data_IF_729493237909
#
_entry.id   IF_729493237909
#
_cell.length_a   1.000
_cell.length_b   1.000
_cell.length_c   1.000
_cell.angle_alpha   90.00
_cell.angle_beta   90.00
_cell.angle_gamma   90.00
#
_symmetry.space_group_name_H-M   'P 1'
#
loop_
_entity.id
_entity.type
_entity.pdbx_description
1 polymer ?
#
# COMPACT_ATOMS: atom_id res chain seq x y z
N UNK A 1 -17.71 -12.57 -0.69
CA UNK A 1 -17.03 -11.45 -0.41
C UNK A 1 -15.42 -12.35 -1.12
N UNK A 2 -14.27 -11.37 -1.82
CA UNK A 2 -13.41 -12.38 -1.61
C UNK A 2 -12.80 -12.01 -0.43
N UNK A 3 -11.65 -12.58 -0.23
CA UNK A 3 -10.99 -13.40 0.96
C UNK A 3 -9.80 -13.38 0.69
N UNK A 4 -8.70 -12.47 1.32
CA UNK A 4 -7.32 -11.66 1.05
C UNK A 4 -6.09 -12.46 2.25
N UNK A 5 -4.78 -13.09 1.75
CA UNK A 5 -3.93 -13.21 2.52
C UNK A 5 -2.76 -12.32 1.90
N UNK A 6 -1.92 -11.20 2.63
CA UNK A 6 -1.08 -11.14 1.84
C UNK A 6 0.23 -11.35 2.47
N UNK A 7 1.39 -11.95 1.95
CA UNK A 7 2.34 -12.30 2.42
C UNK A 7 3.32 -11.23 2.81
N UNK A 8 4.39 -11.92 3.84
CA UNK A 8 5.21 -11.26 4.30
C UNK A 8 6.07 -10.49 4.02
N UNK A 9 6.22 -10.32 2.79
CA UNK A 9 7.21 -9.38 2.03
C UNK A 9 6.09 -8.33 1.31
N UNK A 10 5.08 -8.57 1.45
CA UNK A 10 3.71 -8.20 0.52
C UNK A 10 4.60 -6.76 0.83
N UNK A 11 4.34 -5.47 0.11
CA UNK A 11 3.95 -4.08 0.15
C UNK A 11 3.18 -3.60 1.32
N UNK A 12 3.13 -2.81 2.69
CA UNK A 12 2.40 -2.63 3.45
C UNK A 12 1.61 -1.39 3.13
N UNK A 13 2.38 -0.49 2.08
CA UNK A 13 1.49 0.73 1.74
C UNK A 13 0.44 0.30 0.83
N UNK A 14 0.35 -0.95 0.19
CA UNK A 14 -0.67 -1.53 -0.83
C UNK A 14 -1.71 -1.89 0.14
N UNK A 15 -1.75 -2.39 1.03
CA UNK A 15 -2.21 -3.51 2.31
C UNK A 15 -2.92 -1.96 3.01
N UNK A 16 -2.93 -1.23 3.49
CA UNK A 16 -3.06 0.10 4.29
C UNK A 16 -4.09 1.04 3.45
N UNK A 17 -3.16 1.09 2.12
CA UNK A 17 -4.04 1.50 0.72
C UNK A 17 -5.58 1.15 0.36
N UNK A 18 -5.32 0.03 0.74
CA UNK A 18 -6.76 -0.96 0.10
C UNK A 18 -7.57 -0.72 1.69
N UNK A 19 -6.71 -0.82 2.43
CA UNK A 19 -7.72 -0.75 3.99
C UNK A 19 -8.43 0.51 3.79
N UNK A 20 -7.75 1.51 4.01
CA UNK A 20 -8.45 3.24 3.63
C UNK A 20 -9.50 3.26 2.80
N UNK A 21 -9.23 2.58 1.35
CA UNK A 21 -10.45 2.71 0.38
C UNK A 21 -11.52 1.67 0.68
N UNK A 22 -11.18 1.06 1.39
CA UNK A 22 -12.69 -0.23 2.09
C UNK A 22 -12.18 -0.58 3.08
N UNK A 23 -12.39 -0.08 4.25
CA UNK A 23 -12.50 -0.39 5.66
C UNK A 23 -13.09 -2.22 5.95
N UNK A 24 -14.27 -2.33 4.94
CA UNK A 24 -14.30 -3.76 4.98
C UNK A 24 -13.94 -4.90 4.11
N UNK A 25 -12.72 -4.90 3.81
CA UNK A 25 -11.89 -5.83 2.80
C UNK A 25 -10.95 -6.88 4.01
N UNK A 26 -11.65 -8.13 3.56
CA UNK A 26 -11.59 -9.25 4.29
C UNK A 26 -9.72 -9.54 4.02
N UNK A 27 -8.75 -8.60 4.62
CA UNK A 27 -7.58 -9.08 4.67
C UNK A 27 -7.07 -9.06 5.77
N UNK A 28 -6.01 -10.11 5.47
CA UNK A 28 -5.41 -10.47 6.76
C UNK A 28 -3.64 -10.58 6.05
N UNK A 29 -2.82 -10.24 7.36
CA UNK A 29 -1.08 -10.65 6.91
C UNK A 29 -0.97 -11.80 7.19
N UNK A 30 0.03 -13.08 6.70
CA UNK A 30 0.75 -14.00 7.30
C UNK A 30 1.15 -13.93 8.58
N UNK A 31 1.44 -12.62 8.72
CA UNK A 31 2.14 -12.03 10.16
C UNK A 31 1.11 -12.12 11.19
N UNK A 32 -0.14 -11.61 11.29
CA UNK A 32 -1.23 -11.60 12.05
C UNK A 32 -2.13 -13.33 12.22
N UNK A 33 -1.64 -14.00 11.32
CA UNK A 33 -2.33 -15.37 11.30
C UNK A 33 -1.48 -15.94 11.96
N UNK A 34 -0.16 -16.16 12.63
CA UNK A 34 1.02 -16.67 13.10
C UNK A 34 1.65 -17.25 12.23
N UNK A 35 1.72 -17.16 10.79
CA UNK A 35 2.79 -17.87 10.25
C UNK A 35 3.84 -16.93 9.57
N UNK A 36 4.13 -15.88 10.23
CA UNK A 36 5.12 -15.51 10.12
C UNK A 36 6.55 -16.52 10.26
N UNK A 37 7.36 -16.60 8.76
CA UNK A 37 8.86 -17.48 8.79
C UNK A 37 8.03 -19.27 8.02
N UNK A 38 6.45 -19.10 8.33
CA UNK A 38 6.32 -19.86 7.69
C UNK A 38 6.98 -20.28 6.19
N UNK A 39 7.54 -21.62 5.74
CA UNK A 39 7.62 -21.87 4.77
C UNK A 39 6.63 -21.87 3.33
N UNK A 40 6.75 -21.22 2.04
CA UNK A 40 5.32 -21.11 1.02
C UNK A 40 4.72 -22.08 1.38
N UNK A 41 4.80 -23.76 1.25
CA UNK A 41 4.07 -24.32 0.72
C UNK A 41 2.66 -24.55 1.84
N UNK A 42 3.46 -23.78 3.03
CA UNK A 42 2.66 -23.86 4.47
C UNK A 42 1.59 -23.12 4.19
N UNK A 43 1.91 -21.68 4.15
CA UNK A 43 1.22 -20.31 3.62
C UNK A 43 -0.27 -20.90 2.65
N UNK A 44 0.47 -21.23 1.95
CA UNK A 44 -0.34 -21.93 0.86
C UNK A 44 -1.52 -22.93 0.86
N UNK A 45 -0.88 -24.08 2.11
CA UNK A 45 -2.29 -24.91 2.20
C UNK A 45 -3.19 -24.19 3.38
N UNK A 46 -2.64 -23.14 4.18
CA UNK A 46 -3.39 -22.55 4.97
C UNK A 46 -4.54 -21.70 4.10
N UNK A 47 -3.84 -20.65 3.00
CA UNK A 47 -4.71 -19.71 2.43
C UNK A 47 -6.00 -20.67 1.84
N UNK A 48 -5.55 -22.28 1.29
CA UNK A 48 -6.40 -23.22 0.89
C UNK A 48 -7.26 -23.22 1.52
N UNK A 49 -7.38 -23.54 2.84
CA UNK A 49 -7.92 -23.90 3.73
C UNK A 49 -9.11 -23.02 3.93
N UNK A 50 -8.70 -21.58 4.71
CA UNK A 50 -9.41 -20.52 4.90
C UNK A 50 -9.89 -19.93 3.89
N UNK A 51 -10.17 -20.43 2.27
CA UNK A 51 -10.67 -19.73 1.27
C UNK A 51 -9.99 -18.58 0.54
N UNK A 52 -8.81 -18.11 1.25
CA UNK A 52 -8.14 -17.11 0.61
C UNK A 52 -7.18 -16.60 -0.31
N UNK A 53 -7.11 -15.87 -0.75
CA UNK A 53 -6.30 -15.92 -2.19
C UNK A 53 -4.92 -14.82 -1.85
N UNK A 54 -3.89 -15.53 -2.44
CA UNK A 54 -2.82 -15.31 -1.56
C UNK A 54 -2.22 -13.91 -2.43
N UNK A 55 -1.61 -12.77 -2.03
CA UNK A 55 -0.98 -11.88 -2.23
C UNK A 55 0.79 -11.64 -2.14
N UNK A 56 1.63 -11.58 -3.09
CA UNK A 56 3.23 -12.23 -3.06
C UNK A 56 3.57 -10.90 -4.05
N UNK A 57 4.54 -10.55 -3.81
CA UNK A 57 5.63 -10.57 -4.81
C UNK A 57 6.85 -11.48 -5.35
N UNK A 58 6.54 -12.71 -4.78
CA UNK A 58 7.79 -13.46 -5.10
C UNK A 58 7.11 -14.29 -6.25
N UNK A 59 7.60 -13.84 -7.62
CA UNK A 59 6.71 -14.36 -8.86
C UNK A 59 7.57 -15.91 -9.17
N UNK A 60 9.07 -16.22 -8.60
CA UNK A 60 9.54 -17.26 -9.17
C UNK A 60 9.05 -18.67 -8.19
N UNK A 61 8.46 -18.71 -7.04
CA UNK A 61 8.99 -19.28 -5.66
C UNK A 61 7.59 -19.95 -5.84
N UNK A 62 6.69 -18.82 -5.31
CA UNK A 62 4.90 -18.94 -5.00
C UNK A 62 4.29 -19.32 -6.07
N UNK A 63 4.53 -18.73 -7.33
CA UNK A 63 3.88 -19.31 -8.52
C UNK A 63 4.42 -20.91 -9.10
N UNK A 64 5.60 -21.35 -8.66
CA UNK A 64 5.91 -22.75 -8.65
C UNK A 64 4.84 -23.65 -7.82
N UNK A 65 4.94 -23.53 -6.62
CA UNK A 65 4.19 -24.23 -5.43
C UNK A 65 2.37 -23.95 -5.42
N UNK A 66 2.34 -22.78 -6.09
CA UNK A 66 0.82 -22.77 -6.76
C UNK A 66 0.39 -24.05 -7.71
N UNK A 67 1.11 -23.90 -8.75
CA UNK A 67 1.33 -25.09 -9.98
C UNK A 67 1.66 -26.61 -9.72
N UNK A 68 2.36 -26.70 -8.88
CA UNK A 68 2.98 -27.73 -8.50
C UNK A 68 1.38 -28.05 -7.10
N UNK A 69 0.89 -27.20 -6.47
CA UNK A 69 -0.59 -27.78 -5.74
C UNK A 69 -1.52 -28.23 -7.04
N UNK A 70 -1.81 -27.12 -7.64
CA UNK A 70 -3.08 -27.24 -8.92
C UNK A 70 -2.62 -28.75 -9.79
N UNK A 71 -1.32 -29.29 -9.95
CA UNK A 71 -1.06 -30.24 -10.62
C UNK A 71 -1.32 -31.60 -9.84
N UNK A 72 -0.79 -31.22 -8.66
CA UNK A 72 -1.97 -32.50 -7.53
C UNK A 72 -3.46 -32.41 -7.28
N UNK A 73 -4.09 -31.60 -7.94
CA UNK A 73 -5.52 -31.45 -7.68
C UNK A 73 -5.83 -31.10 -5.99
N UNK A 74 -4.67 -30.30 -5.49
CA UNK A 74 -4.88 -29.81 -4.33
C UNK A 74 -5.95 -28.53 -4.18
N UNK A 75 -6.66 -27.77 -2.81
CA UNK A 75 -7.27 -26.81 -3.48
C UNK A 75 -6.23 -25.43 -3.47
N UNK A 76 -6.85 -24.93 -4.61
CA UNK A 76 -6.21 -23.86 -4.85
C UNK A 76 -6.99 -22.62 -5.00
N UNK A 77 -7.31 -20.89 -3.72
CA UNK A 77 -8.59 -20.18 -4.09
C UNK A 77 -7.90 -19.20 -5.37
N UNK A 78 -6.59 -18.95 -5.15
CA UNK A 78 -5.79 -18.48 -6.09
C UNK A 78 -4.57 -17.75 -5.17
N UNK A 79 -3.55 -17.20 -6.14
CA UNK A 79 -2.43 -16.56 -6.36
C UNK A 79 -2.34 -15.15 -6.80
N UNK A 80 -2.12 -13.99 -6.39
CA UNK A 80 -1.51 -12.86 -7.07
C UNK A 80 -0.56 -12.38 -7.09
N UNK A 81 0.15 -12.21 -8.03
CA UNK A 81 1.57 -11.96 -8.14
C UNK A 81 1.12 -10.36 -8.69
N UNK A 82 2.38 -9.61 -7.74
CA UNK A 82 2.76 -8.42 -7.99
C UNK A 82 3.96 -8.46 -8.74
N UNK A 83 4.78 -7.38 -9.67
CA UNK A 83 6.25 -7.07 -9.24
C UNK A 83 6.20 -6.20 -8.62
N UNK A 84 7.53 -5.80 -7.64
CA UNK A 84 8.24 -4.68 -7.40
C UNK A 84 8.23 -3.68 -8.35
N UNK A 85 8.81 -3.93 -9.33
CA UNK A 85 8.95 -3.12 -10.37
C UNK A 85 8.28 -1.87 -10.68
N UNK A 86 8.21 -0.65 -10.97
CA UNK A 86 7.32 0.11 -11.19
C UNK A 86 7.93 0.34 -12.86
N UNK A 87 6.63 -0.56 -13.57
CA UNK A 87 6.88 -0.14 -15.12
C UNK A 87 6.16 0.80 -15.43
N UNK A 88 6.90 2.04 -14.88
CA UNK A 88 6.86 3.49 -15.67
C UNK A 88 8.03 4.36 -14.76
N UNK A 89 8.03 6.06 -15.26
CA UNK A 89 8.56 6.81 -14.38
C UNK A 89 7.54 7.00 -13.17
N UNK A 90 8.14 7.53 -11.49
CA UNK A 90 7.76 7.22 -10.60
C UNK A 90 6.45 8.11 -10.93
N UNK A 91 5.51 7.54 -10.46
CA UNK A 91 3.99 8.25 -10.28
C UNK A 91 4.39 10.32 -9.79
N UNK A 92 5.03 9.90 -8.70
CA UNK A 92 5.25 11.13 -8.22
C UNK A 92 6.46 11.91 -8.41
N UNK A 93 7.15 11.57 -10.10
CA UNK A 93 7.77 12.52 -11.05
C UNK A 93 6.87 13.97 -11.28
N UNK A 94 7.68 14.72 -10.98
CA UNK A 94 6.89 16.32 -10.58
C UNK A 94 5.97 16.66 -12.44
N UNK A 95 5.08 16.46 -12.64
CA UNK A 95 4.69 16.72 -14.28
C UNK A 95 4.77 18.58 -13.98
N UNK A 96 5.49 18.44 -15.12
CA UNK A 96 5.46 20.25 -15.91
C UNK A 96 3.97 20.97 -15.59
N UNK A 97 3.40 21.14 -14.62
CA UNK A 97 2.10 22.01 -15.39
C UNK A 97 1.30 21.97 -14.08
N UNK A 98 1.63 21.27 -12.93
CA UNK A 98 0.57 21.63 -11.83
C UNK A 98 0.57 22.91 -11.33
N UNK A 99 -0.12 23.72 -11.83
CA UNK A 99 -0.28 25.21 -11.03
C UNK A 99 -1.89 25.63 -10.78
N UNK A 100 -1.87 25.30 -9.50
CA UNK A 100 -3.56 24.77 -9.12
C UNK A 100 -4.09 26.54 -9.34
N UNK A 101 -4.56 26.77 -10.43
CA UNK A 101 -5.48 27.72 -10.75
C UNK A 101 -6.75 28.01 -9.70
N UNK A 102 -6.49 27.81 -8.98
CA UNK A 102 -8.07 28.65 -7.79
C UNK A 102 -7.72 30.77 -7.72
N UNK A 103 -8.38 31.29 -8.06
CA UNK A 103 -8.16 32.45 -8.01
C UNK A 103 -8.34 32.97 -6.14
N UNK A 104 -8.44 34.34 -5.87
CA UNK A 104 -8.28 35.33 -6.21
C UNK A 104 -9.21 35.75 -6.27
N UNK A 105 -9.45 36.76 -5.28
CA UNK A 105 -10.39 37.52 -4.25
C UNK A 105 -10.61 37.08 -2.79
N UNK A 106 -10.65 38.32 -1.49
CA UNK A 106 -9.99 39.53 -1.97
C UNK A 106 -9.98 39.78 -0.40
N UNK A 107 -9.42 40.57 0.46
CA UNK A 107 -9.10 42.22 0.02
C UNK A 107 -7.43 42.33 0.55
N UNK A 108 -7.09 43.70 0.72
CA UNK A 108 -6.00 44.06 1.05
C UNK A 108 -5.47 44.39 2.79
N UNK A 109 -4.40 44.13 3.25
CA UNK A 109 -3.18 45.15 3.30
C UNK A 109 -3.35 46.42 3.67
N UNK A 110 -3.07 46.15 5.13
CA UNK A 110 -2.20 47.84 5.71
C UNK A 110 -1.42 46.58 6.96
N UNK A 111 -0.12 47.58 6.80
CA UNK A 111 1.08 46.47 8.24
C UNK A 111 1.45 47.92 8.53
N UNK A 112 1.22 48.51 10.05
CA UNK A 112 1.52 49.47 10.28
C UNK A 112 3.21 48.95 11.06
N UNK A 113 4.39 49.55 10.26
CA UNK A 113 5.42 49.30 10.91
C UNK A 113 5.66 50.58 12.21
N UNK A 114 5.31 49.78 13.65
CA UNK A 114 5.59 50.67 14.37
C UNK A 114 7.35 50.60 15.08
N UNK A 115 8.14 51.52 14.59
CA UNK A 115 9.17 51.48 15.47
C UNK A 115 9.00 52.78 16.28
N UNK A 116 9.14 52.28 17.26
CA UNK A 116 9.45 53.32 18.93
C UNK A 116 10.61 54.59 18.70
N UNK A 117 10.56 55.84 18.70
CA UNK A 117 11.43 56.56 18.31
C UNK A 117 12.15 56.92 19.83
N UNK A 118 13.19 57.11 19.68
CA UNK A 118 14.34 57.65 20.63
C UNK A 118 13.56 58.80 21.51
N UNK A 119 13.44 58.94 22.69
CA UNK A 119 13.68 59.94 23.72
C UNK A 119 14.11 59.63 25.12
N UNK A 120 15.40 59.84 25.50
CA UNK A 120 15.95 61.12 25.60
C UNK A 120 15.88 61.98 27.27
N UNK A 121 16.26 61.69 28.07
CA UNK A 121 17.04 62.80 29.37
C UNK A 121 16.17 61.67 30.41
N UNK A 122 16.79 60.80 31.77
CA UNK A 122 17.35 61.97 32.79
C UNK A 122 18.96 60.98 33.16
#
# INVERSE_FOLDING_TARGET
MIRLLSDENFNGDIVDGLLRRNPRLDLVRVQDVGLAEAKDPAILDWAAREGRVLLTHDVRTMSRFAYERVRRGERMPGLVVMSDTILGPPLTAPGRGFRPHTALLTTLAVRPRNRPCRSAAA
#
